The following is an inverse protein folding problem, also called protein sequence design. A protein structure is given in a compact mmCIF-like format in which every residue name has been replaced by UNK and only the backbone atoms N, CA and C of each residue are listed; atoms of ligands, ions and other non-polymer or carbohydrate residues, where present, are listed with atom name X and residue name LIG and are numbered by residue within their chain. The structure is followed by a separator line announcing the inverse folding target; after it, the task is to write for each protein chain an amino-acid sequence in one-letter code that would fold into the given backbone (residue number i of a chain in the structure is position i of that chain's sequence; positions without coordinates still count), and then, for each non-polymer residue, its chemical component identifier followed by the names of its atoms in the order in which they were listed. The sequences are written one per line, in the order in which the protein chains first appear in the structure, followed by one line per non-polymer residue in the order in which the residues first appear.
data_IF_182080941039
#
_entry.id   IF_182080941039
#
_cell.length_a   1.000
_cell.length_b   1.000
_cell.length_c   1.000
_cell.angle_alpha   90.00
_cell.angle_beta   90.00
_cell.angle_gamma   90.00
#
_symmetry.space_group_name_H-M   'P 1'
#
loop_
_entity.id
_entity.type
_entity.pdbx_description
1 polymer ?
#
# COMPACT_ATOMS: atom_id res chain seq x y z
N UNK A 1 -8.30 14.02 4.44
CA UNK A 1 -8.97 13.10 3.02
C UNK A 1 -7.69 12.99 1.93
N UNK A 2 -6.88 14.04 2.02
CA UNK A 2 -5.55 13.99 1.16
C UNK A 2 -4.91 12.84 0.77
N UNK A 3 -5.27 12.05 1.36
CA UNK A 3 -4.54 10.55 1.07
C UNK A 3 -4.87 9.88 0.29
N UNK A 4 -6.10 10.28 -0.43
CA UNK A 4 -7.24 9.70 -1.00
C UNK A 4 -7.18 10.53 -2.66
N UNK A 5 -7.53 11.81 -2.10
CA UNK A 5 -7.86 12.74 -3.39
C UNK A 5 -6.48 14.48 -3.01
N UNK A 6 -5.50 14.24 -3.76
CA UNK A 6 -4.73 15.72 -3.35
C UNK A 6 -5.15 16.12 -4.60
N UNK A 7 -5.19 15.52 -5.62
CA UNK A 7 -5.78 16.62 -6.94
C UNK A 7 -6.51 16.19 -7.95
N UNK A 8 -6.72 16.87 -9.10
CA UNK A 8 -7.97 16.23 -10.49
C UNK A 8 -7.28 15.32 -10.63
N UNK A 9 -5.82 15.16 -10.65
CA UNK A 9 -5.38 13.61 -11.85
C UNK A 9 -5.97 12.16 -10.80
N UNK A 10 -5.79 12.66 -9.13
CA UNK A 10 -6.23 11.13 -8.51
C UNK A 10 -7.77 11.00 -8.91
N UNK A 11 -8.42 12.27 -9.28
CA UNK A 11 -9.91 12.16 -8.95
C UNK A 11 -10.01 11.57 -10.38
N UNK A 12 -8.93 11.54 -11.95
CA UNK A 12 -9.67 11.13 -12.70
C UNK A 12 -9.31 9.46 -12.79
N UNK A 13 -8.43 9.23 -12.07
CA UNK A 13 -7.47 7.96 -12.36
C UNK A 13 -8.78 6.63 -11.43
N UNK A 14 -9.32 7.70 -10.39
CA UNK A 14 -11.01 7.25 -9.41
C UNK A 14 -11.73 6.99 -10.22
N UNK A 15 -12.20 8.28 -11.51
CA UNK A 15 -13.21 8.03 -12.08
C UNK A 15 -13.14 6.92 -13.27
N UNK A 16 -11.87 6.75 -13.54
CA UNK A 16 -11.68 5.84 -14.57
C UNK A 16 -11.19 4.12 -14.57
N UNK A 17 -11.14 4.09 -12.85
CA UNK A 17 -11.84 2.55 -12.81
C UNK A 17 -12.84 2.49 -11.64
N UNK A 18 -13.93 3.19 -12.00
CA UNK A 18 -15.17 3.43 -11.73
C UNK A 18 -15.90 3.52 -10.33
N UNK A 19 -14.56 4.19 -9.56
CA UNK A 19 -14.63 3.94 -8.11
C UNK A 19 -15.29 5.34 -7.33
N UNK A 20 -15.24 6.52 -8.62
CA UNK A 20 -16.14 7.37 -8.22
C UNK A 20 -16.77 7.87 -9.57
N UNK A 21 -18.23 8.13 -9.18
CA UNK A 21 -19.09 8.64 -10.35
C UNK A 21 -19.35 10.24 -10.19
N UNK A 22 -18.61 10.64 -11.19
CA UNK A 22 -18.62 12.43 -11.17
C UNK A 22 -19.67 13.04 -11.67
N UNK A 23 -20.55 13.59 -10.86
CA UNK A 23 -21.81 14.60 -11.13
C UNK A 23 -21.34 15.90 -11.15
N UNK A 24 -20.16 16.58 -10.70
CA UNK A 24 -20.21 17.78 -10.59
C UNK A 24 -19.51 18.17 -11.81
N UNK A 25 -19.09 17.91 -12.81
CA UNK A 25 -18.68 18.52 -14.12
C UNK A 25 -17.34 17.88 -14.29
N UNK A 26 -16.50 18.86 -13.63
CA UNK A 26 -14.99 18.82 -13.57
C UNK A 26 -14.22 18.20 -12.56
N UNK A 27 -13.04 17.63 -12.78
CA UNK A 27 -12.31 16.49 -11.97
C UNK A 27 -11.76 17.79 -10.70
N UNK A 28 -11.34 18.78 -11.05
CA UNK A 28 -11.03 20.18 -9.99
C UNK A 28 -12.12 20.00 -9.31
N UNK A 29 -13.40 20.06 -9.70
CA UNK A 29 -14.56 20.53 -8.88
C UNK A 29 -14.97 19.41 -7.57
N UNK A 30 -14.50 17.99 -8.05
CA UNK A 30 -14.38 16.76 -6.93
C UNK A 30 -13.58 17.12 -6.16
N UNK A 31 -12.12 17.60 -6.47
CA UNK A 31 -11.17 17.91 -5.84
C UNK A 31 -11.54 18.81 -4.78
N UNK A 32 -11.67 19.92 -5.52
CA UNK A 32 -12.57 21.24 -4.56
C UNK A 32 -13.19 20.54 -3.21
N UNK A 33 -14.15 19.87 -3.80
CA UNK A 33 -15.38 19.52 -2.56
C UNK A 33 -14.62 18.53 -1.63
N UNK A 34 -13.73 17.58 -2.17
CA UNK A 34 -12.95 16.84 -0.94
C UNK A 34 -12.27 17.20 -0.43
N UNK A 35 -11.00 18.20 -1.06
CA UNK A 35 -10.19 18.72 0.18
C UNK A 35 -11.08 19.94 0.41
N UNK A 36 -12.31 20.53 0.94
CA UNK A 36 -13.06 21.72 1.83
C UNK A 36 -13.27 20.75 2.91
N UNK A 37 -13.66 19.25 2.50
CA UNK A 37 -14.83 18.37 3.19
C UNK A 37 -13.81 17.60 4.30
N UNK A 38 -12.16 17.68 3.62
CA UNK A 38 -11.15 17.38 4.51
C UNK A 38 -10.38 18.14 5.37
N UNK A 39 -10.56 19.36 4.57
CA UNK A 39 -9.69 20.63 5.98
C UNK A 39 -11.04 21.31 7.12
N UNK A 40 -12.66 20.95 6.32
CA UNK A 40 -13.43 21.03 7.67
C UNK A 40 -13.40 19.72 8.40
N UNK A 41 -12.47 18.76 8.96
CA UNK A 41 -12.69 17.24 9.41
C UNK A 41 -11.45 17.70 10.14
N UNK A 42 -11.01 18.36 11.07
CA UNK A 42 -9.67 17.93 12.15
C UNK A 42 -9.80 16.58 12.06
N UNK A 43 -8.77 15.60 11.48
CA UNK A 43 -8.91 13.92 11.36
C UNK A 43 -8.22 13.90 12.90
N UNK A 44 -9.49 13.65 13.82
CA UNK A 44 -9.04 13.04 15.39
C UNK A 44 -8.25 11.66 14.65
N UNK A 45 -7.42 11.62 14.48
CA UNK A 45 -6.50 10.78 14.42
C UNK A 45 -6.05 9.51 15.69
N UNK A 46 -6.80 10.26 16.23
CA UNK A 46 -6.67 9.71 17.82
C UNK A 46 -8.03 8.31 17.68
N UNK A 47 -8.67 8.50 17.19
CA UNK A 47 -9.77 7.56 16.78
C UNK A 47 -9.93 6.57 16.55
N UNK A 48 -8.53 6.59 15.37
CA UNK A 48 -8.41 5.79 14.35
C UNK A 48 -7.11 4.97 14.37
N UNK A 49 -6.35 5.61 15.89
CA UNK A 49 -4.80 4.74 16.36
C UNK A 49 -5.43 3.81 16.96
N UNK A 50 -6.06 2.97 17.89
CA UNK A 50 -6.75 1.81 18.12
C UNK A 50 -6.78 0.56 17.27
N UNK A 51 -7.74 0.78 16.03
CA UNK A 51 -8.01 0.34 14.82
C UNK A 51 -6.36 -0.11 14.08
N UNK A 52 -6.12 1.23 13.79
CA UNK A 52 -4.33 1.17 13.23
C UNK A 52 -3.69 0.33 14.07
N UNK A 53 -3.52 0.43 14.95
CA UNK A 53 -2.96 -0.35 16.49
C UNK A 53 -3.21 -2.11 16.34
N UNK A 54 -4.33 -2.56 15.96
CA UNK A 54 -5.00 -3.72 15.97
C UNK A 54 -4.55 -4.70 14.73
N UNK A 55 -4.97 -3.36 13.64
CA UNK A 55 -4.53 -4.44 12.39
C UNK A 55 -3.02 -3.82 12.04
N UNK A 56 -1.86 -3.16 12.28
CA UNK A 56 -0.42 -3.12 12.42
C UNK A 56 -0.10 -4.70 13.39
N UNK A 57 -0.78 -4.83 14.37
CA UNK A 57 -0.70 -6.16 15.30
C UNK A 57 -1.08 -7.29 14.82
N UNK A 58 -2.25 -7.15 14.38
CA UNK A 58 -2.49 -8.77 13.49
C UNK A 58 -1.48 -8.87 12.18
N UNK A 59 -1.11 -7.74 11.77
CA UNK A 59 0.32 -7.67 10.51
C UNK A 59 1.45 -8.10 10.68
N UNK A 60 2.08 -7.77 11.86
CA UNK A 60 3.38 -7.81 12.67
C UNK A 60 3.26 -9.26 13.07
N UNK A 61 2.00 -9.66 13.94
CA UNK A 61 1.95 -11.28 13.83
C UNK A 61 2.26 -12.54 12.89
N UNK A 62 1.37 -11.82 11.85
CA UNK A 62 1.19 -12.75 10.50
C UNK A 62 2.79 -12.51 9.85
N UNK A 63 3.62 -10.99 9.89
CA UNK A 63 4.49 -11.49 9.60
C UNK A 63 5.49 -12.29 9.86
N UNK A 64 5.63 -11.78 11.38
CA UNK A 64 6.32 -12.95 12.32
C UNK A 64 6.31 -14.46 12.34
N UNK A 65 4.77 -15.07 12.07
CA UNK A 65 4.91 -16.33 11.31
C UNK A 65 5.82 -16.64 9.90
N UNK A 66 5.41 -15.75 8.92
CA UNK A 66 5.85 -15.83 7.97
C UNK A 66 7.39 -16.06 7.89
N UNK A 67 8.17 -15.18 8.79
CA UNK A 67 9.65 -14.93 8.90
C UNK A 67 9.95 -16.43 9.40
N UNK A 68 9.23 -16.76 10.78
CA UNK A 68 9.87 -18.28 11.35
C UNK A 68 9.56 -19.55 10.49
N UNK A 69 8.80 -19.33 9.64
CA UNK A 69 8.59 -20.79 8.96
C UNK A 69 9.53 -20.55 7.46
N UNK A 70 9.69 -19.22 7.04
CA UNK A 70 11.06 -19.33 5.85
C UNK A 70 12.48 -19.62 6.62
N UNK A 71 12.55 -18.96 7.68
CA UNK A 71 13.57 -19.16 8.69
C UNK A 71 14.10 -20.75 8.88
N UNK A 72 12.83 -21.65 9.09
CA UNK A 72 12.43 -22.99 9.33
C UNK A 72 12.99 -23.52 8.36
N UNK A 73 12.12 -23.17 6.94
CA UNK A 73 12.07 -24.14 5.80
C UNK A 73 13.54 -23.76 4.83
N UNK A 74 13.70 -22.24 4.98
CA UNK A 74 14.65 -22.26 4.10
C UNK A 74 16.24 -21.88 5.03
N UNK A 75 16.45 -21.24 6.04
CA UNK A 75 17.50 -21.01 6.60
C UNK A 75 17.96 -22.58 7.50
N UNK A 76 17.49 -23.88 7.67
CA UNK A 76 17.79 -24.45 8.64
C UNK A 76 18.15 -25.62 7.18
N UNK A 77 18.21 -25.66 5.62
CA UNK A 77 18.74 -26.22 4.88
C UNK A 77 19.62 -25.36 4.14
N UNK A 78 21.15 -25.15 4.38
CA UNK A 78 21.91 -24.52 3.39
C UNK A 78 21.78 -24.79 1.93
N UNK A 79 21.66 -25.66 1.57
CA UNK A 79 20.96 -25.54 0.38
C UNK A 79 20.53 -25.29 -0.25
N UNK A 80 18.51 -24.76 0.82
CA UNK A 80 17.55 -24.22 0.06
C UNK A 80 17.80 -22.76 0.48
N UNK A 81 18.86 -22.28 0.64
CA UNK A 81 19.07 -20.62 1.61
C UNK A 81 19.68 -20.18 0.12
N UNK A 82 20.92 -20.87 -0.39
CA UNK A 82 21.68 -21.00 -1.31
C UNK A 82 21.24 -21.06 -2.59
N UNK A 83 20.34 -21.88 -3.18
CA UNK A 83 19.38 -22.09 -4.50
C UNK A 83 17.78 -20.28 -4.25
N UNK A 84 17.87 -20.44 -3.23
CA UNK A 84 16.84 -19.18 -3.14
C UNK A 84 18.06 -17.49 -3.36
N UNK A 85 19.24 -17.62 -2.77
CA UNK A 85 19.87 -16.53 -3.22
C UNK A 85 20.25 -16.20 -4.47
N UNK A 86 20.42 -17.47 -5.09
CA UNK A 86 20.57 -17.37 -6.55
C UNK A 86 19.97 -16.88 -7.41
N UNK A 87 18.56 -17.28 -6.88
CA UNK A 87 17.42 -16.83 -7.80
C UNK A 87 17.18 -15.52 -7.55
N UNK A 88 17.25 -15.13 -6.39
CA UNK A 88 17.80 -13.34 -6.14
C UNK A 88 18.25 -12.61 -6.98
N UNK A 89 19.48 -13.53 -7.08
CA UNK A 89 20.67 -12.37 -7.40
C UNK A 89 20.06 -12.54 -9.36
N UNK A 90 19.96 -13.39 -10.01
CA UNK A 90 19.51 -13.48 -10.96
C UNK A 90 18.32 -12.80 -11.89
N UNK A 91 17.52 -12.78 -10.81
CA UNK A 91 16.14 -11.43 -10.62
C UNK A 91 16.39 -10.40 -11.01
N UNK A 92 17.13 -10.06 -10.19
CA UNK A 92 18.15 -8.57 -9.36
C UNK A 92 18.61 -8.00 -11.16
N UNK A 93 19.66 -9.37 -11.84
CA UNK A 93 20.11 -9.02 -12.80
C UNK A 93 19.60 -8.85 -14.13
N UNK A 94 18.34 -9.80 -14.07
CA UNK A 94 17.65 -9.52 -15.32
C UNK A 94 16.67 -8.35 -15.44
N UNK A 95 16.12 -8.14 -14.47
CA UNK A 95 15.30 -6.31 -13.80
C UNK A 95 16.30 -5.68 -14.27
N UNK A 96 17.66 -5.34 -14.16
CA UNK A 96 18.53 -4.28 -14.33
C UNK A 96 18.83 -4.59 -16.10
N UNK A 97 19.16 -5.70 -16.68
CA UNK A 97 19.21 -5.90 -18.34
C UNK A 97 17.83 -5.63 -19.42
N UNK A 98 16.89 -4.82 -18.51
CA UNK A 98 15.77 -4.64 -19.41
C UNK A 98 15.56 -3.27 -19.19
N UNK A 99 16.29 -2.80 -18.72
CA UNK A 99 16.67 -1.03 -18.35
C UNK A 99 17.10 -0.31 -20.25
#
# INVERSE_FOLDING_TARGET
MDSLIDDADDVKELRSNDIIVNFLGSDQQVEDLFNKMGSSLEPDTSVYNDIKREINKQYKSTLKKWVAEMQRTYFRSPWAFLAFAAAAVGLALTATQNV
#
